data_IF_965774038485
#
_entry.id   IF_965774038485
#
_cell.length_a   1.000
_cell.length_b   1.000
_cell.length_c   1.000
_cell.angle_alpha   90.00
_cell.angle_beta   90.00
_cell.angle_gamma   90.00
#
_symmetry.space_group_name_H-M   'P 1'
#
loop_
_entity.id
_entity.type
_entity.pdbx_description
1 polymer ?
#
# COMPACT_ATOMS: atom_id res chain seq x y z
N UNK A 1 31.63 79.69 -31.86
CA UNK A 1 30.82 80.03 -30.72
C UNK A 1 29.94 78.55 -30.97
N UNK A 2 29.19 77.92 -30.59
CA UNK A 2 28.08 76.77 -30.60
C UNK A 2 28.71 75.67 -31.74
N UNK A 3 29.09 76.05 -32.90
CA UNK A 3 29.18 75.26 -34.23
C UNK A 3 30.76 74.90 -33.96
N UNK A 4 31.67 75.64 -33.14
CA UNK A 4 33.27 74.85 -32.89
C UNK A 4 33.22 73.77 -31.89
N UNK A 5 32.45 73.77 -31.25
CA UNK A 5 31.62 73.10 -30.02
C UNK A 5 31.12 71.61 -30.09
N UNK A 6 30.33 71.57 -31.02
CA UNK A 6 29.77 70.79 -31.92
C UNK A 6 30.28 69.46 -32.58
N UNK A 7 31.26 70.56 -33.46
CA UNK A 7 32.27 70.02 -34.46
C UNK A 7 33.41 69.11 -33.29
N UNK A 8 33.95 69.92 -31.89
CA UNK A 8 34.61 69.17 -30.81
C UNK A 8 33.78 67.78 -30.70
N UNK A 9 32.82 68.04 -30.18
CA UNK A 9 31.72 67.23 -29.52
C UNK A 9 32.11 65.92 -30.58
N UNK A 10 31.73 66.11 -31.94
CA UNK A 10 31.35 65.16 -32.72
C UNK A 10 32.92 64.12 -33.06
N UNK A 11 34.03 64.82 -33.04
CA UNK A 11 35.35 64.89 -33.43
C UNK A 11 35.70 63.45 -31.62
N UNK A 12 35.36 64.21 -30.51
CA UNK A 12 35.47 63.59 -29.46
C UNK A 12 34.75 62.03 -29.10
N UNK A 13 33.49 61.90 -29.62
CA UNK A 13 32.33 60.80 -29.94
C UNK A 13 33.48 59.80 -30.84
N UNK A 14 34.11 60.68 -32.43
CA UNK A 14 34.45 59.41 -33.64
C UNK A 14 35.71 58.85 -32.40
N UNK A 15 36.15 59.47 -31.00
CA UNK A 15 37.30 58.67 -30.17
C UNK A 15 36.43 57.71 -29.43
N UNK A 16 35.63 57.94 -29.53
CA UNK A 16 35.17 56.53 -28.51
C UNK A 16 35.50 54.80 -28.96
N UNK A 17 36.05 54.19 -28.11
CA UNK A 17 36.46 53.42 -28.35
C UNK A 17 35.85 52.59 -29.16
N UNK A 18 36.13 51.39 -30.07
CA UNK A 18 35.75 50.30 -30.75
C UNK A 18 34.40 49.45 -29.80
N UNK A 19 33.11 49.15 -29.96
CA UNK A 19 32.85 48.66 -29.54
C UNK A 19 33.18 47.28 -28.79
N UNK A 20 33.53 46.56 -27.82
CA UNK A 20 34.37 45.60 -27.99
C UNK A 20 33.41 44.66 -28.42
N UNK A 21 33.06 43.63 -28.77
CA UNK A 21 32.51 42.50 -29.21
C UNK A 21 32.71 41.06 -29.00
N UNK A 22 33.96 40.90 -28.59
CA UNK A 22 34.48 39.43 -27.46
C UNK A 22 33.77 39.16 -26.75
N UNK A 23 33.45 39.66 -25.49
CA UNK A 23 32.29 39.38 -24.64
C UNK A 23 31.03 38.63 -24.98
N UNK A 24 30.41 39.29 -26.31
CA UNK A 24 29.39 39.03 -26.81
C UNK A 24 29.60 37.82 -27.43
N UNK A 25 30.99 37.31 -28.95
CA UNK A 25 30.53 36.63 -29.43
C UNK A 25 31.11 35.02 -28.41
N UNK A 26 31.87 35.71 -27.29
CA UNK A 26 31.83 34.40 -26.05
C UNK A 26 30.68 33.77 -25.73
N UNK A 27 29.80 34.70 -25.55
CA UNK A 27 28.27 34.66 -25.39
C UNK A 27 28.00 33.62 -26.18
N UNK A 28 27.92 33.89 -27.25
CA UNK A 28 27.31 33.06 -28.14
C UNK A 28 27.79 31.66 -28.62
N UNK A 29 29.03 31.32 -28.52
CA UNK A 29 30.04 30.59 -28.19
C UNK A 29 29.24 29.28 -27.19
N UNK A 30 29.06 30.57 -26.34
CA UNK A 30 28.72 29.14 -24.83
C UNK A 30 27.33 28.37 -25.19
N UNK A 31 26.24 29.79 -26.05
CA UNK A 31 25.12 29.01 -26.64
C UNK A 31 24.95 28.40 -26.92
N UNK A 32 26.00 28.10 -27.99
CA UNK A 32 25.71 27.45 -29.09
C UNK A 32 26.77 25.61 -28.94
N UNK A 33 27.29 26.22 -27.53
CA UNK A 33 28.10 24.59 -26.72
C UNK A 33 26.79 24.07 -26.22
N UNK A 34 25.85 24.97 -25.39
CA UNK A 34 24.90 24.57 -24.56
C UNK A 34 23.61 23.69 -25.43
N UNK A 35 23.02 24.53 -26.66
CA UNK A 35 22.38 23.79 -27.44
C UNK A 35 22.50 22.46 -28.12
N UNK A 36 24.01 22.43 -28.03
CA UNK A 36 24.54 20.86 -28.93
C UNK A 36 24.46 20.01 -27.52
N UNK A 37 24.88 20.36 -26.99
CA UNK A 37 25.08 19.83 -25.37
C UNK A 37 23.52 18.92 -25.39
N UNK A 38 22.13 19.67 -25.09
CA UNK A 38 20.97 20.27 -25.11
C UNK A 38 20.37 19.16 -26.22
N UNK A 39 20.49 19.17 -27.42
CA UNK A 39 20.67 18.52 -28.42
C UNK A 39 21.18 16.94 -28.46
N UNK A 40 22.40 16.79 -27.86
CA UNK A 40 22.81 15.73 -27.60
C UNK A 40 22.36 14.31 -26.34
N UNK A 41 22.08 15.15 -25.26
CA UNK A 41 21.22 14.75 -24.07
C UNK A 41 19.77 14.24 -24.68
N UNK A 42 18.77 15.33 -25.12
CA UNK A 42 17.64 14.72 -25.91
C UNK A 42 17.93 13.39 -26.85
N UNK A 43 18.62 13.18 -27.86
CA UNK A 43 18.94 11.74 -28.62
C UNK A 43 19.03 10.73 -27.85
N UNK A 44 20.18 11.11 -26.66
CA UNK A 44 20.51 10.13 -25.62
C UNK A 44 19.51 9.27 -24.93
N UNK A 45 18.67 10.15 -24.06
CA UNK A 45 17.00 10.25 -23.37
C UNK A 45 16.29 9.97 -24.69
N UNK A 46 15.91 10.09 -26.54
CA UNK A 46 15.13 9.17 -27.04
C UNK A 46 15.84 7.57 -26.85
N UNK A 47 17.06 7.50 -27.47
CA UNK A 47 17.44 6.19 -27.38
C UNK A 47 16.87 5.33 -26.17
N UNK A 48 17.00 5.72 -25.16
CA UNK A 48 17.01 5.63 -23.45
C UNK A 48 15.47 4.76 -23.81
N UNK A 49 14.52 5.78 -23.69
CA UNK A 49 13.01 5.30 -23.91
C UNK A 49 12.28 4.41 -24.96
N UNK A 50 13.18 4.71 -26.57
CA UNK A 50 13.09 3.39 -26.72
C UNK A 50 13.53 2.31 -26.54
N UNK A 51 14.59 2.22 -25.66
CA UNK A 51 15.06 1.27 -25.00
C UNK A 51 13.79 0.12 -23.97
N UNK A 52 13.71 1.47 -23.28
CA UNK A 52 12.48 1.31 -22.35
C UNK A 52 11.37 0.84 -22.89
N UNK A 53 10.68 1.26 -23.90
CA UNK A 53 9.50 1.00 -24.72
C UNK A 53 9.98 -0.61 -25.42
N UNK A 54 11.10 -0.73 -25.73
CA UNK A 54 11.23 -2.00 -26.53
C UNK A 54 11.26 -3.21 -25.01
N UNK A 55 11.87 -2.41 -24.63
CA UNK A 55 12.23 -3.69 -22.74
C UNK A 55 10.84 -4.09 -22.23
N UNK A 56 9.72 -2.90 -22.17
CA UNK A 56 8.43 -3.86 -21.80
C UNK A 56 7.75 -4.29 -23.06
N UNK A 57 8.14 -3.80 -23.94
CA UNK A 57 7.51 -4.80 -24.98
C UNK A 57 7.86 -6.72 -25.33
N UNK A 58 9.01 -6.55 -24.75
CA UNK A 58 9.92 -7.84 -24.60
C UNK A 58 9.14 -8.45 -23.54
N UNK A 59 9.04 -8.05 -22.03
CA UNK A 59 8.10 -7.60 -20.75
C UNK A 59 6.82 -8.83 -20.97
N UNK A 60 6.13 -8.11 -21.63
CA UNK A 60 4.45 -8.24 -21.58
C UNK A 60 4.68 -9.92 -22.66
N UNK A 61 5.79 -9.52 -23.23
CA UNK A 61 5.47 -10.52 -24.33
C UNK A 61 5.79 -12.29 -23.80
N UNK A 62 6.98 -12.04 -23.19
CA UNK A 62 7.35 -13.33 -21.76
C UNK A 62 6.33 -13.68 -20.92
N UNK A 63 5.16 -12.26 -20.02
CA UNK A 63 4.20 -12.18 -19.14
C UNK A 63 2.74 -13.63 -20.22
N UNK A 64 2.98 -12.68 -21.45
CA UNK A 64 1.84 -13.47 -22.17
C UNK A 64 1.90 -15.13 -22.42
N UNK A 65 3.76 -15.58 -22.77
CA UNK A 65 4.02 -16.56 -23.27
C UNK A 65 3.81 -17.41 -21.83
N UNK A 66 4.06 -16.90 -21.34
CA UNK A 66 4.04 -17.85 -19.74
C UNK A 66 2.77 -17.65 -18.63
N UNK A 67 1.87 -17.10 -18.77
CA UNK A 67 0.74 -16.54 -18.60
C UNK A 67 -0.58 -17.75 -19.65
N UNK A 68 0.16 -18.17 -20.39
CA UNK A 68 0.06 -19.38 -21.43
C UNK A 68 0.04 -20.85 -20.98
N UNK A 69 0.91 -20.86 -20.10
CA UNK A 69 1.16 -22.36 -19.31
C UNK A 69 0.11 -22.13 -17.89
N UNK A 70 -0.96 -23.45 -18.56
CA UNK A 70 -1.72 -23.46 -17.04
C UNK A 70 -1.34 -23.39 -15.75
N UNK A 71 0.04 -23.73 -15.68
CA UNK A 71 0.37 -23.55 -14.13
C UNK A 71 0.76 -22.20 -13.49
N UNK A 72 1.46 -21.58 -14.20
CA UNK A 72 1.73 -20.44 -14.36
C UNK A 72 0.34 -19.10 -14.18
N UNK A 73 -0.77 -19.50 -15.00
CA UNK A 73 -1.44 -18.62 -14.86
C UNK A 73 -2.48 -18.88 -13.62
N UNK A 74 -2.41 -19.87 -13.25
CA UNK A 74 -3.38 -20.47 -12.22
C UNK A 74 -2.50 -20.10 -11.22
N UNK A 75 -1.44 -19.85 -10.47
CA UNK A 75 -0.47 -19.20 -9.83
C UNK A 75 -0.41 -17.84 -10.02
N UNK A 76 -0.88 -16.77 -10.70
CA UNK A 76 -1.13 -15.65 -10.96
C UNK A 76 -2.59 -15.21 -10.34
N UNK A 77 -3.35 -16.00 -10.97
CA UNK A 77 -4.58 -16.14 -10.79
C UNK A 77 -4.61 -16.39 -9.06
N UNK A 78 -4.61 -17.21 -8.61
CA UNK A 78 -3.94 -17.36 -7.48
C UNK A 78 -3.07 -15.96 -6.46
N UNK A 79 -2.59 -16.02 -6.89
CA UNK A 79 -1.95 -14.73 -5.73
C UNK A 79 -2.74 -12.63 -6.32
N UNK A 80 -3.08 -12.92 -7.45
CA UNK A 80 -4.25 -11.77 -7.39
C UNK A 80 -5.46 -12.03 -7.06
N UNK A 81 -6.19 -13.16 -6.32
CA UNK A 81 -7.01 -13.39 -5.85
C UNK A 81 -6.60 -12.86 -4.18
N UNK A 82 -5.55 -13.78 -3.71
CA UNK A 82 -4.88 -13.31 -2.60
C UNK A 82 -5.00 -12.15 -2.26
N UNK A 83 -4.16 -11.42 -3.02
CA UNK A 83 -3.74 -10.04 -3.09
C UNK A 83 -5.19 -8.91 -3.15
N UNK A 84 -6.42 -9.27 -3.61
CA UNK A 84 -7.81 -8.52 -3.56
C UNK A 84 -8.19 -9.53 -1.92
N UNK A 85 -8.30 -10.52 -1.84
CA UNK A 85 -8.56 -10.85 -0.26
C UNK A 85 -7.99 -10.40 1.07
N UNK A 86 -6.11 -10.07 0.98
CA UNK A 86 -6.01 -9.18 1.96
C UNK A 86 -5.91 -8.13 2.04
N UNK A 87 -6.53 -7.58 0.80
CA UNK A 87 -6.88 -5.57 1.33
C UNK A 87 -8.67 -5.86 0.99
N UNK A 88 -9.45 -7.05 1.51
CA UNK A 88 -10.82 -6.95 1.76
C UNK A 88 -11.56 -6.59 0.70
N UNK A 89 -11.38 -6.04 -0.29
CA UNK A 89 -12.43 -5.53 -1.50
C UNK A 89 -12.97 -6.80 -1.90
N UNK A 90 -13.82 -6.59 -2.80
CA UNK A 90 -15.00 -7.19 -3.69
C UNK A 90 -13.79 -7.71 -4.46
N UNK A 91 -13.85 -9.17 -4.78
CA UNK A 91 -13.30 -10.15 -5.45
C UNK A 91 -13.35 -10.82 -6.86
N UNK A 92 -14.42 -10.91 -6.95
CA UNK A 92 -15.32 -11.18 -7.91
C UNK A 92 -15.05 -11.25 -9.07
N UNK A 93 -14.01 -10.56 -9.57
CA UNK A 93 -13.64 -10.82 -11.49
C UNK A 93 -12.01 -11.77 -10.82
N UNK A 94 -11.14 -11.74 -9.91
CA UNK A 94 -10.14 -12.91 -9.50
C UNK A 94 -10.70 -13.88 -9.41
N UNK A 95 -11.45 -13.89 -8.91
CA UNK A 95 -12.52 -15.38 -8.49
C UNK A 95 -12.77 -16.00 -10.04
N UNK A 96 -13.89 -15.59 -10.53
CA UNK A 96 -13.86 -15.65 -12.17
C UNK A 96 -12.57 -16.12 -12.74
N UNK A 97 -11.82 -15.16 -13.06
CA UNK A 97 -10.63 -15.63 -13.40
C UNK A 97 -9.98 -17.04 -13.10
N UNK A 98 -10.01 -17.21 -11.73
CA UNK A 98 -9.24 -18.45 -10.78
C UNK A 98 -10.23 -19.58 -11.50
N UNK A 99 -11.66 -19.26 -11.52
CA UNK A 99 -11.96 -20.28 -11.85
C UNK A 99 -12.50 -20.89 -13.15
N UNK A 100 -12.06 -19.95 -14.11
CA UNK A 100 -11.64 -20.64 -15.44
C UNK A 100 -10.75 -20.69 -15.97
N UNK A 101 -9.60 -21.15 -14.86
CA UNK A 101 -8.29 -21.85 -15.05
C UNK A 101 -8.58 -23.47 -14.20
N UNK A 102 -9.00 -23.12 -13.23
CA UNK A 102 -9.48 -24.20 -12.31
C UNK A 102 -11.17 -24.51 -11.77
N UNK A 103 -11.68 -25.17 -12.39
CA UNK A 103 -13.24 -24.63 -12.32
C UNK A 103 -13.49 -25.83 -10.94
N UNK A 104 -12.90 -26.96 -10.70
CA UNK A 104 -13.24 -28.19 -9.62
C UNK A 104 -12.91 -27.70 -8.31
N UNK A 105 -12.21 -26.63 -8.38
CA UNK A 105 -11.85 -25.73 -6.99
C UNK A 105 -12.56 -25.94 -5.97
N UNK A 106 -12.55 -26.81 -4.77
CA UNK A 106 -13.37 -27.03 -3.20
C UNK A 106 -13.88 -25.53 -3.26
N UNK A 107 -12.64 -24.43 -3.12
CA UNK A 107 -12.73 -23.67 -2.36
C UNK A 107 -13.65 -22.37 -3.00
N UNK A 108 -13.91 -22.63 -4.44
CA UNK A 108 -14.61 -22.18 -5.18
C UNK A 108 -16.07 -21.55 -4.86
N UNK A 109 -16.62 -22.60 -3.98
CA UNK A 109 -17.72 -22.20 -3.38
C UNK A 109 -18.01 -21.70 -2.22
N UNK A 110 -17.00 -21.85 -1.37
CA UNK A 110 -17.17 -21.10 -0.15
C UNK A 110 -16.92 -19.62 -0.46
N UNK A 111 -15.85 -19.23 -1.47
CA UNK A 111 -15.58 -17.93 -2.06
C UNK A 111 -16.84 -17.27 -2.27
N UNK A 112 -17.64 -17.82 -3.68
CA UNK A 112 -18.49 -17.41 -3.84
C UNK A 112 -19.69 -16.26 -3.14
N UNK A 113 -19.87 -16.68 -1.72
CA UNK A 113 -20.50 -16.18 -1.30
C UNK A 113 -20.09 -14.65 -0.50
N UNK A 114 -18.69 -14.25 -0.70
CA UNK A 114 -17.68 -12.93 -0.17
C UNK A 114 -17.46 -12.55 -1.46
N UNK A 115 -17.83 -12.97 -2.36
CA UNK A 115 -16.54 -12.19 -4.14
C UNK A 115 -17.76 -10.70 -4.20
N UNK A 116 -18.94 -10.54 -3.84
CA UNK A 116 -19.51 -9.21 -3.91
C UNK A 116 -18.75 -8.34 -2.90
N UNK A 117 -18.81 -8.95 -1.68
CA UNK A 117 -18.36 -8.05 -0.28
C UNK A 117 -17.08 -7.57 0.04
N UNK A 118 -16.62 -8.53 -0.20
CA UNK A 118 -14.85 -8.89 0.51
C UNK A 118 -15.33 -9.63 1.74
N UNK A 119 -13.93 -9.98 2.00
CA UNK A 119 -13.65 -10.07 3.60
C UNK A 119 -13.31 -9.37 4.53
N UNK A 120 -13.68 -9.75 6.06
CA UNK A 120 -13.23 -8.71 6.96
C UNK A 120 -11.18 -8.82 7.06
N UNK A 121 -10.40 -7.75 6.60
CA UNK A 121 -9.10 -7.74 7.06
C UNK A 121 -8.53 -8.52 8.17
N UNK A 122 -7.33 -9.02 8.22
CA UNK A 122 -6.82 -9.40 9.50
C UNK A 122 -6.30 -8.31 10.38
N UNK A 123 -6.24 -6.76 9.91
CA UNK A 123 -6.33 -5.93 10.61
C UNK A 123 -7.73 -5.75 11.35
N UNK A 124 -8.68 -5.90 10.78
CA UNK A 124 -9.70 -6.04 11.23
C UNK A 124 -10.72 -6.90 12.15
N UNK A 125 -10.19 -7.77 11.86
CA UNK A 125 -10.27 -9.02 12.84
C UNK A 125 -9.68 -9.13 14.43
N UNK A 126 -8.07 -8.10 14.05
CA UNK A 126 -7.18 -7.70 15.13
C UNK A 126 -8.05 -6.99 16.21
N UNK A 127 -8.33 -6.18 15.45
CA UNK A 127 -9.06 -4.57 16.07
C UNK A 127 -10.42 -4.71 16.54
N UNK A 128 -10.83 -5.71 16.30
CA UNK A 128 -12.54 -6.03 16.82
C UNK A 128 -12.03 -7.46 17.50
N UNK A 129 -11.20 -8.15 17.92
CA UNK A 129 -10.83 -9.26 18.81
C UNK A 129 -11.13 -8.87 19.97
N UNK A 130 -10.44 -7.74 20.86
CA UNK A 130 -10.32 -7.55 22.36
C UNK A 130 -11.95 -7.08 22.59
N UNK A 131 -12.68 -6.53 22.06
CA UNK A 131 -14.22 -6.15 22.21
C UNK A 131 -15.30 -7.35 21.84
N UNK A 132 -14.67 -7.87 20.59
CA UNK A 132 -15.90 -9.45 20.97
C UNK A 132 -15.32 -10.25 22.28
N UNK A 133 -14.05 -10.73 22.81
CA UNK A 133 -13.65 -11.30 23.59
C UNK A 133 -14.01 -10.85 25.07
N UNK A 134 -14.00 -9.41 25.37
CA UNK A 134 -14.67 -8.85 26.39
C UNK A 134 -16.28 -9.07 26.56
N UNK A 135 -17.00 -8.75 25.53
CA UNK A 135 -18.33 -9.63 25.05
C UNK A 135 -18.75 -11.01 25.44
N UNK A 136 -17.36 -11.95 25.03
CA UNK A 136 -17.49 -13.34 25.27
C UNK A 136 -17.62 -13.46 27.17
N UNK A 137 -16.97 -13.28 27.53
CA UNK A 137 -16.34 -13.47 28.65
C UNK A 137 -17.48 -12.75 29.85
N UNK A 138 -18.29 -11.57 29.42
CA UNK A 138 -19.59 -11.27 30.14
C UNK A 138 -20.61 -12.04 30.21
N UNK A 139 -20.88 -12.45 28.96
CA UNK A 139 -21.89 -13.75 28.51
C UNK A 139 -21.86 -14.87 29.33
N UNK A 140 -20.87 -15.21 29.21
CA UNK A 140 -20.15 -16.52 30.24
C UNK A 140 -20.69 -16.07 31.99
N UNK A 141 -20.59 -15.09 32.20
CA UNK A 141 -21.04 -14.71 33.22
C UNK A 141 -22.33 -15.53 34.08
N UNK A 142 -22.21 -16.60 34.87
CA UNK A 142 -23.91 -16.77 35.46
C UNK A 142 -24.81 -15.79 36.03
N UNK A 143 -25.83 -15.48 35.25
CA UNK A 143 -26.59 -14.81 35.74
C UNK A 143 -27.58 -15.44 36.89
N UNK A 144 -27.00 -14.91 37.77
CA UNK A 144 -27.51 -15.73 39.18
C UNK A 144 -29.01 -15.19 39.96
N UNK A 145 -30.02 -15.90 39.20
CA UNK A 145 -31.25 -15.42 38.92
C UNK A 145 -31.90 -15.57 40.89
N UNK A 146 -31.05 -16.19 41.94
CA UNK A 146 -31.29 -15.86 43.54
C UNK A 146 -30.46 -15.01 43.49
N UNK A 147 -29.76 -14.02 43.31
CA UNK A 147 -29.18 -13.27 43.73
C UNK A 147 -29.45 -12.14 44.59
N UNK A 148 -29.96 -12.40 45.82
CA UNK A 148 -30.30 -10.96 47.08
C UNK A 148 -29.74 -9.70 46.38
N UNK A 149 -30.15 -8.66 46.99
CA UNK A 149 -30.14 -7.21 46.13
C UNK A 149 -29.01 -7.06 47.26
N UNK A 150 -28.63 -7.68 48.53
CA UNK A 150 -27.13 -7.68 49.10
C UNK A 150 -25.88 -8.21 48.67
N UNK A 151 -26.15 -9.36 47.74
CA UNK A 151 -25.04 -9.89 47.32
C UNK A 151 -24.23 -9.45 46.40
N UNK A 152 -25.75 -8.39 45.27
CA UNK A 152 -25.19 -7.68 43.83
C UNK A 152 -24.65 -6.19 44.51
N UNK A 153 -24.46 -5.61 45.89
CA UNK A 153 -23.83 -4.53 46.30
C UNK A 153 -22.29 -5.03 46.40
N UNK A 154 -21.91 -6.33 46.75
CA UNK A 154 -20.82 -6.76 47.55
C UNK A 154 -20.01 -7.31 46.27
N UNK A 155 -20.60 -7.96 44.98
CA UNK A 155 -20.06 -7.95 43.91
C UNK A 155 -19.43 -6.82 43.14
N UNK A 156 -20.36 -5.59 43.20
CA UNK A 156 -20.44 -4.23 42.88
C UNK A 156 -18.95 -3.40 43.32
N UNK A 157 -18.57 -4.15 44.45
CA UNK A 157 -17.21 -3.21 45.00
C UNK A 157 -16.25 -4.12 44.80
N UNK A 158 -16.25 -5.57 44.54
CA UNK A 158 -14.60 -5.80 44.13
C UNK A 158 -14.48 -5.94 42.54
N UNK A 159 -15.61 -5.76 41.62
CA UNK A 159 -15.39 -5.03 40.60
C UNK A 159 -14.27 -3.76 39.67
N UNK A 160 -13.76 -2.91 41.23
CA UNK A 160 -12.99 -1.72 40.77
C UNK A 160 -11.67 -2.62 40.86
N UNK A 161 -11.02 -3.65 41.18
CA UNK A 161 -9.67 -4.02 41.11
C UNK A 161 -10.32 -5.35 40.25
N UNK A 162 -9.59 -4.87 38.89
CA UNK A 162 -9.38 -6.10 37.93
C UNK A 162 -8.11 -6.48 37.52
N UNK A 163 -7.73 -7.51 38.10
CA UNK A 163 -6.26 -7.78 38.17
C UNK A 163 -5.95 -7.97 36.76
N UNK A 164 -5.64 -8.06 35.93
CA UNK A 164 -4.97 -8.77 34.86
C UNK A 164 -3.80 -9.80 34.97
N UNK A 165 -4.14 -11.21 35.23
CA UNK A 165 -2.92 -11.50 34.97
C UNK A 165 -2.18 -11.33 34.28
N UNK A 166 -0.88 -11.02 34.09
CA UNK A 166 0.34 -11.43 33.33
C UNK A 166 1.15 -12.66 33.19
N UNK A 167 1.02 -13.13 31.76
CA UNK A 167 1.65 -14.73 31.72
C UNK A 167 0.43 -15.15 31.26
N UNK A 168 0.92 -16.69 30.18
CA UNK A 168 -0.14 -17.35 29.82
C UNK A 168 -1.28 -17.36 30.22
N UNK A 169 -2.47 -17.96 29.66
CA UNK A 169 -4.19 -17.83 30.00
C UNK A 169 -4.25 -19.39 30.73
N UNK A 170 -3.72 -19.68 31.56
CA UNK A 170 -3.75 -21.60 31.93
C UNK A 170 -4.90 -21.31 32.89
N UNK A 171 -6.19 -22.45 31.95
CA UNK A 171 -7.49 -22.54 32.53
C UNK A 171 -8.40 -23.34 31.40
N UNK A 172 -8.97 -23.94 32.33
CA UNK A 172 -10.41 -24.41 30.76
C UNK A 172 -11.74 -24.11 30.81
N UNK A 173 -11.54 -22.18 31.79
CA UNK A 173 -12.81 -21.20 31.74
C UNK A 173 -12.96 -20.90 30.56
N UNK A 174 -14.05 -20.53 30.60
CA UNK A 174 -14.86 -19.94 29.32
C UNK A 174 -13.90 -18.07 29.34
N UNK A 175 -13.28 -17.67 30.24
CA UNK A 175 -12.74 -16.39 29.85
C UNK A 175 -10.98 -16.58 29.82
N UNK A 176 -10.04 -17.74 29.78
CA UNK A 176 -9.22 -18.04 29.90
C UNK A 176 -9.29 -18.94 28.37
N UNK A 177 -10.09 -19.29 27.63
CA UNK A 177 -10.08 -19.85 26.61
C UNK A 177 -10.78 -18.80 25.82
N UNK A 178 -11.05 -17.53 26.31
CA UNK A 178 -11.25 -16.12 25.20
C UNK A 178 -10.08 -15.44 25.43
N UNK A 179 -9.71 -15.44 26.23
CA UNK A 179 -8.16 -14.81 25.83
C UNK A 179 -6.86 -15.06 25.51
N UNK A 180 -6.99 -17.04 25.13
CA UNK A 180 -6.02 -17.43 24.78
C UNK A 180 -6.46 -17.66 22.97
N UNK A 181 -7.86 -17.75 22.89
CA UNK A 181 -8.11 -17.36 21.54
C UNK A 181 -8.03 -15.47 20.72
N UNK A 182 -8.18 -14.49 21.72
CA UNK A 182 -7.92 -13.39 21.30
C UNK A 182 -5.99 -13.13 20.70
N UNK A 183 -5.05 -13.85 21.48
CA UNK A 183 -3.98 -14.11 21.73
C UNK A 183 -3.49 -14.58 20.57
N UNK A 184 -4.24 -15.42 20.14
CA UNK A 184 -4.18 -16.22 18.55
C UNK A 184 -4.38 -15.66 17.60
N UNK A 185 -5.59 -14.86 17.49
CA UNK A 185 -5.80 -13.61 16.37
C UNK A 185 -5.04 -12.74 16.37
N UNK A 186 -4.40 -12.30 17.22
CA UNK A 186 -3.88 -10.80 17.31
C UNK A 186 -2.27 -11.46 16.97
N UNK A 187 -1.93 -12.95 16.84
CA UNK A 187 -0.50 -13.37 16.69
C UNK A 187 -0.89 -13.53 14.55
N UNK A 188 -2.46 -13.46 14.11
CA UNK A 188 -2.89 -14.41 12.84
C UNK A 188 -2.45 -15.65 12.68
N UNK A 189 -2.61 -16.25 13.65
CA UNK A 189 -2.73 -17.55 14.07
C UNK A 189 -4.07 -18.00 14.24
N UNK A 190 -5.18 -18.06 12.93
CA UNK A 190 -6.33 -18.44 13.17
C UNK A 190 -6.67 -19.90 13.73
N UNK A 191 -6.04 -20.62 12.94
CA UNK A 191 -6.00 -21.78 12.82
C UNK A 191 -6.17 -22.45 14.58
N UNK A 192 -5.11 -21.92 15.16
CA UNK A 192 -5.17 -22.25 17.11
C UNK A 192 -6.51 -21.29 17.31
N UNK A 193 -6.56 -19.92 17.17
CA UNK A 193 -7.81 -19.46 17.40
C UNK A 193 -8.99 -20.33 17.66
N UNK A 194 -9.28 -21.11 16.34
CA UNK A 194 -10.83 -21.93 16.06
C UNK A 194 -10.40 -22.92 16.94
N UNK A 195 -9.28 -23.08 17.32
CA UNK A 195 -9.45 -25.10 18.25
C UNK A 195 -9.56 -24.79 19.49
N UNK A 196 -9.80 -23.35 19.98
CA UNK A 196 -9.57 -23.04 21.34
C UNK A 196 -11.56 -23.56 21.50
#
# INVERSE_FOLDING_TARGET
>A
GQIETAVADLQKNRNAAPVDLGPLNEKIAGLDALVKSTGDAAKAEDGRLAALEQSVSQLSGKVEAQASQPKIALAIAASALKSALDRGAPFATELDTFAAIAPDAPELAALRSYADKGVPTRATIASEAEAAANAMVEAAKPVDQDAGFFQSLVSSAESLVKVRPVGSVEGNGAPETVARMEVAVNQGDYAKALSE
#
